data_IF_795774055531
#
_entry.id   IF_795774055531
#
_cell.length_a   1.000
_cell.length_b   1.000
_cell.length_c   1.000
_cell.angle_alpha   90.00
_cell.angle_beta   90.00
_cell.angle_gamma   90.00
#
_symmetry.space_group_name_H-M   'P 1'
#
loop_
_entity.id
_entity.type
_entity.pdbx_description
1 polymer ?
#
# COMPACT_ATOMS: atom_id res chain seq x y z
N UNK A 1 6.94 17.11 4.39
CA UNK A 1 5.32 16.82 3.58
C UNK A 1 5.88 17.78 2.36
N UNK A 2 6.13 18.17 0.71
CA UNK A 2 5.54 18.43 -0.13
C UNK A 2 3.92 19.32 -0.29
N UNK A 3 3.84 20.42 0.35
CA UNK A 3 2.67 21.23 0.43
C UNK A 3 1.81 20.83 -1.41
N UNK A 4 2.68 21.00 -2.32
CA UNK A 4 1.87 20.71 -3.75
C UNK A 4 1.50 18.99 -3.92
N UNK A 5 1.41 18.19 -3.13
CA UNK A 5 0.97 17.02 -3.65
C UNK A 5 -0.05 16.57 -2.63
N UNK A 6 -1.29 17.13 -3.32
CA UNK A 6 -2.74 16.27 -2.70
C UNK A 6 -3.76 15.35 -3.65
N UNK A 7 -4.37 14.26 -3.31
CA UNK A 7 -5.26 13.68 -3.14
C UNK A 7 -5.99 14.25 -4.74
N UNK A 8 -6.31 15.42 -4.58
CA UNK A 8 -6.86 16.37 -5.30
C UNK A 8 -6.31 16.51 -6.65
N UNK A 9 -5.19 17.43 -6.86
CA UNK A 9 -4.01 17.21 -8.26
C UNK A 9 -3.37 16.12 -8.43
N UNK A 10 -3.40 14.70 -7.18
CA UNK A 10 -3.31 13.27 -8.36
C UNK A 10 -4.77 12.99 -8.99
N UNK A 11 -5.89 13.24 -8.67
CA UNK A 11 -7.45 12.85 -9.08
C UNK A 11 -7.41 13.64 -10.48
N UNK A 12 -7.12 15.01 -10.24
CA UNK A 12 -7.31 15.47 -11.83
C UNK A 12 -6.54 15.63 -12.72
N UNK A 13 -5.32 15.36 -12.47
CA UNK A 13 -4.06 14.94 -13.32
C UNK A 13 -4.46 13.61 -13.92
N UNK A 14 -5.07 12.48 -12.82
CA UNK A 14 -5.26 11.10 -13.86
C UNK A 14 -6.84 11.40 -14.82
N UNK A 15 -7.91 11.73 -14.31
CA UNK A 15 -8.85 12.77 -14.61
C UNK A 15 -9.03 13.36 -16.05
N UNK A 16 -8.14 14.27 -16.01
CA UNK A 16 -7.67 15.07 -16.80
C UNK A 16 -7.03 14.39 -18.31
N UNK A 17 -6.32 13.57 -18.05
CA UNK A 17 -5.38 12.62 -18.90
C UNK A 17 -6.49 11.86 -19.67
N UNK A 18 -7.10 10.92 -18.64
CA UNK A 18 -7.99 9.91 -19.04
C UNK A 18 -9.32 10.25 -19.80
N UNK A 19 -9.37 11.34 -19.89
CA UNK A 19 -10.94 11.91 -20.75
C UNK A 19 -10.01 12.52 -22.16
N UNK A 20 -8.89 13.02 -21.62
CA UNK A 20 -7.76 13.29 -23.21
C UNK A 20 -7.67 11.84 -24.14
N UNK A 21 -7.08 10.69 -23.48
CA UNK A 21 -6.55 9.62 -24.26
C UNK A 21 -7.34 8.22 -24.22
N UNK A 22 -8.53 8.81 -23.22
CA UNK A 22 -8.95 7.22 -22.64
C UNK A 22 -8.13 6.21 -22.62
N UNK A 23 -6.99 6.06 -21.92
CA UNK A 23 -6.07 5.05 -21.86
C UNK A 23 -5.09 5.32 -20.69
N UNK A 24 -5.30 5.61 -19.42
CA UNK A 24 -4.44 6.38 -18.26
C UNK A 24 -4.96 4.96 -17.67
N UNK A 25 -5.81 3.98 -17.39
CA UNK A 25 -6.07 2.96 -16.94
C UNK A 25 -4.97 1.76 -17.19
N UNK A 26 -5.41 1.74 -18.75
CA UNK A 26 -4.42 0.50 -19.45
C UNK A 26 -3.18 0.76 -19.18
N UNK A 27 -2.80 2.44 -19.80
CA UNK A 27 -1.14 2.69 -19.97
C UNK A 27 -0.51 2.26 -18.49
N UNK A 28 -1.35 2.24 -17.12
CA UNK A 28 -0.93 2.35 -15.78
C UNK A 28 -0.64 0.62 -15.51
N UNK A 29 -1.95 -0.02 -15.66
CA UNK A 29 -1.81 -1.64 -15.92
C UNK A 29 -0.71 -2.24 -16.25
N UNK A 30 -0.72 -1.57 -17.61
CA UNK A 30 0.77 -2.58 -18.65
C UNK A 30 2.39 -1.99 -17.82
N UNK A 31 1.74 -1.27 -16.93
CA UNK A 31 3.37 -0.87 -16.08
C UNK A 31 3.44 -1.90 -15.14
N UNK A 32 3.05 -2.80 -14.68
CA UNK A 32 2.90 -3.55 -13.44
C UNK A 32 4.18 -4.58 -13.89
N UNK A 33 4.78 -4.30 -15.03
CA UNK A 33 6.10 -5.05 -15.46
C UNK A 33 7.00 -3.93 -15.92
N UNK A 34 8.30 -4.07 -15.48
CA UNK A 34 8.77 -2.67 -16.18
C UNK A 34 9.13 -2.57 -17.66
N UNK A 35 8.69 -1.44 -18.28
CA UNK A 35 8.17 -0.90 -19.50
C UNK A 35 8.93 0.19 -19.90
N UNK A 36 9.76 0.21 -21.22
CA UNK A 36 9.83 1.85 -21.45
C UNK A 36 8.54 2.00 -22.53
N UNK A 37 9.05 3.91 -22.14
CA UNK A 37 8.23 4.73 -22.51
C UNK A 37 7.19 4.06 -24.11
N UNK A 38 8.27 3.75 -25.23
CA UNK A 38 8.23 3.51 -26.45
C UNK A 38 7.46 2.50 -26.36
N UNK A 39 7.38 1.32 -25.27
CA UNK A 39 6.30 -0.02 -25.80
C UNK A 39 5.14 0.69 -25.21
N UNK A 40 5.26 0.91 -24.23
CA UNK A 40 3.89 1.98 -23.72
C UNK A 40 3.22 2.35 -24.53
N UNK A 41 3.90 3.15 -25.58
CA UNK A 41 3.54 3.93 -26.35
C UNK A 41 2.54 3.85 -27.75
N UNK A 42 3.55 2.24 -28.02
CA UNK A 42 3.20 1.29 -29.29
C UNK A 42 2.30 0.19 -28.75
N UNK A 43 1.93 -0.44 -27.48
CA UNK A 43 0.93 -0.96 -26.75
C UNK A 43 -0.26 -0.18 -26.88
N UNK A 44 -0.85 1.31 -26.78
CA UNK A 44 -1.56 1.81 -25.78
C UNK A 44 -2.37 2.80 -27.48
N UNK A 45 -1.34 1.94 -28.05
CA UNK A 45 -1.62 3.68 -29.96
C UNK A 45 -1.72 4.97 -29.75
N UNK A 46 -0.73 5.13 -28.54
CA UNK A 46 -0.66 6.68 -28.00
C UNK A 46 0.59 7.38 -28.83
N UNK A 47 0.49 8.86 -29.17
CA UNK A 47 1.98 9.64 -29.07
C UNK A 47 2.86 9.08 -28.25
N UNK A 48 4.35 8.93 -28.51
CA UNK A 48 5.35 8.29 -27.69
C UNK A 48 5.97 9.83 -27.00
N UNK A 49 4.83 11.19 -26.44
CA UNK A 49 5.28 12.50 -25.85
C UNK A 49 4.01 12.15 -24.66
N UNK A 50 3.08 11.30 -25.22
CA UNK A 50 1.96 11.11 -24.16
C UNK A 50 2.10 10.44 -23.11
N UNK A 51 3.19 9.02 -23.21
CA UNK A 51 3.52 8.75 -21.86
C UNK A 51 3.79 9.05 -20.60
N UNK A 52 5.45 9.91 -21.27
CA UNK A 52 5.71 10.83 -20.10
C UNK A 52 5.00 11.86 -19.30
N UNK A 53 4.18 12.92 -20.34
CA UNK A 53 3.11 13.43 -20.34
C UNK A 53 2.15 13.27 -18.95
N UNK A 54 2.00 11.76 -19.06
CA UNK A 54 0.71 10.90 -17.84
C UNK A 54 2.08 10.49 -17.09
N UNK A 55 3.14 9.36 -17.08
CA UNK A 55 3.70 8.98 -15.75
C UNK A 55 4.71 9.63 -15.13
N UNK A 56 5.37 10.86 -15.87
CA UNK A 56 6.32 11.63 -14.30
C UNK A 56 5.66 12.24 -13.87
N UNK A 57 4.74 12.81 -13.65
CA UNK A 57 4.10 13.67 -12.80
C UNK A 57 3.73 12.67 -11.84
N UNK A 58 3.43 11.46 -11.81
CA UNK A 58 3.43 10.19 -10.18
C UNK A 58 4.26 9.67 -9.88
N UNK A 59 5.19 10.09 -10.26
CA UNK A 59 6.48 9.51 -9.23
C UNK A 59 6.67 10.25 -8.02
N UNK A 60 6.49 11.78 -7.56
CA UNK A 60 6.46 11.95 -6.26
C UNK A 60 5.09 11.89 -5.22
N UNK A 61 3.91 11.18 -5.92
CA UNK A 61 3.00 10.62 -5.30
C UNK A 61 3.65 9.73 -4.83
N UNK A 62 4.76 8.69 -4.91
CA UNK A 62 5.18 7.05 -5.39
C UNK A 62 4.33 6.69 -6.07
N UNK A 63 3.38 6.65 -6.86
CA UNK A 63 2.35 6.18 -7.84
C UNK A 63 3.44 5.20 -9.05
N UNK A 64 4.28 5.87 -9.21
CA UNK A 64 5.29 5.31 -10.04
C UNK A 64 6.93 5.33 -9.53
N UNK A 65 7.83 4.16 -10.03
CA UNK A 65 8.97 4.37 -10.38
C UNK A 65 9.46 3.92 -11.44
N UNK A 66 11.20 4.77 -11.87
CA UNK A 66 11.74 4.85 -12.89
C UNK A 66 12.76 4.20 -12.79
N UNK A 67 13.40 2.83 -13.34
CA UNK A 67 14.71 2.24 -12.96
C UNK A 67 15.33 2.05 -14.35
N UNK A 68 16.51 2.17 -14.40
CA UNK A 68 16.93 2.26 -15.92
C UNK A 68 16.41 2.65 -17.29
N UNK A 69 15.31 3.63 -17.05
CA UNK A 69 14.28 4.35 -18.44
C UNK A 69 13.41 3.12 -18.65
N UNK A 70 12.97 2.65 -17.83
CA UNK A 70 11.78 1.67 -17.20
C UNK A 70 11.12 2.28 -16.64
N UNK A 71 9.40 2.44 -16.72
CA UNK A 71 8.58 2.71 -15.76
C UNK A 71 7.85 1.54 -15.03
N UNK A 72 7.72 1.65 -13.85
CA UNK A 72 6.71 0.35 -13.34
C UNK A 72 6.18 1.29 -12.19
N UNK A 73 4.76 0.82 -12.40
CA UNK A 73 3.77 0.64 -11.40
C UNK A 73 4.03 0.31 -9.68
N UNK A 74 3.77 1.63 -8.83
CA UNK A 74 4.61 0.67 -7.29
C UNK A 74 3.00 0.09 -7.01
N UNK A 75 3.21 -0.55 -5.94
CA UNK A 75 1.48 -1.13 -5.74
C UNK A 75 0.68 -0.04 -4.84
N UNK A 76 1.57 1.01 -4.54
CA UNK A 76 0.99 2.30 -4.09
C UNK A 76 -0.15 2.81 -5.81
N UNK A 77 0.47 2.88 -6.79
CA UNK A 77 0.14 3.45 -7.73
C UNK A 77 -0.51 2.64 -8.34
N UNK A 78 -0.92 0.94 -7.95
CA UNK A 78 -1.89 -0.23 -8.76
C UNK A 78 -2.92 -0.03 -7.81
N UNK A 79 -2.54 0.27 -6.57
CA UNK A 79 -4.12 0.80 -5.32
C UNK A 79 -4.68 1.96 -5.90
N UNK A 80 -4.21 3.04 -6.29
CA UNK A 80 -4.40 4.38 -7.08
C UNK A 80 -5.03 3.93 -7.91
N UNK A 81 -4.46 3.41 -9.32
CA UNK A 81 -5.28 2.51 -10.79
C UNK A 81 -6.55 1.82 -10.14
N UNK A 82 -6.87 1.29 -9.52
CA UNK A 82 -7.69 0.35 -8.85
C UNK A 82 -9.55 1.31 -8.70
N UNK A 83 -8.66 2.01 -7.72
CA UNK A 83 -9.84 3.57 -6.96
C UNK A 83 -10.15 3.98 -8.54
N UNK A 84 -9.55 4.42 -9.30
CA UNK A 84 -9.88 5.35 -10.02
C UNK A 84 -10.50 4.65 -11.20
N UNK A 85 -10.40 3.56 -11.31
CA UNK A 85 -10.84 2.48 -12.03
C UNK A 85 -12.03 2.54 -11.72
N UNK A 86 -13.04 1.78 -10.68
CA UNK A 86 -13.53 1.47 -10.21
C UNK A 86 -14.38 2.95 -9.89
N UNK A 87 -14.08 4.14 -9.87
CA UNK A 87 -14.86 5.80 -10.19
C UNK A 87 -15.20 5.96 -11.46
N UNK A 88 -14.27 5.28 -12.72
CA UNK A 88 -14.86 5.12 -14.24
C UNK A 88 -15.96 4.37 -14.35
N UNK A 89 -16.20 3.07 -12.96
CA UNK A 89 -17.73 2.61 -13.51
C UNK A 89 -19.08 3.25 -13.45
N UNK A 90 -18.96 4.44 -12.53
CA UNK A 90 -20.20 4.73 -12.27
C UNK A 90 -19.90 6.59 -13.11
N UNK A 91 -19.02 7.32 -12.93
CA UNK A 91 -19.04 8.37 -13.28
C UNK A 91 -17.75 8.91 -14.60
N UNK A 92 -18.75 8.98 -15.53
CA UNK A 92 -17.93 9.18 -16.87
C UNK A 92 -16.58 9.95 -16.94
N UNK A 93 -15.47 9.43 -17.55
CA UNK A 93 -13.97 10.51 -17.19
C UNK A 93 -14.43 11.84 -17.68
N UNK A 94 -15.17 12.30 -18.67
CA UNK A 94 -15.44 13.76 -18.92
C UNK A 94 -16.04 14.63 -17.66
N UNK A 95 -17.15 13.89 -17.24
CA UNK A 95 -17.23 14.27 -16.21
C UNK A 95 -16.62 14.57 -15.12
N UNK A 96 -16.10 13.27 -14.72
CA UNK A 96 -15.10 13.12 -13.13
C UNK A 96 -14.00 14.18 -13.85
N UNK A 97 -13.55 14.44 -15.19
CA UNK A 97 -12.60 15.13 -15.69
C UNK A 97 -12.83 16.64 -15.57
N UNK A 98 -14.15 16.78 -15.12
CA UNK A 98 -14.59 18.66 -15.15
C UNK A 98 -14.75 19.01 -13.84
N UNK A 99 -15.22 17.99 -13.03
CA UNK A 99 -15.69 17.97 -11.44
C UNK A 99 -13.83 18.10 -10.71
N UNK A 100 -13.16 16.92 -11.11
CA UNK A 100 -11.52 17.61 -10.56
C UNK A 100 -11.20 18.93 -11.28
N UNK A 101 -11.64 19.73 -11.93
CA UNK A 101 -10.53 20.74 -12.32
C UNK A 101 -11.46 22.06 -11.42
N UNK A 102 -12.15 22.05 -10.94
CA UNK A 102 -12.53 22.96 -9.75
C UNK A 102 -12.69 23.11 -7.94
N UNK A 103 -12.68 23.29 -7.31
CA UNK A 103 -12.63 22.59 -5.50
C UNK A 103 -13.85 23.28 -5.65
N UNK A 104 -14.19 24.54 -5.88
CA UNK A 104 -15.84 25.20 -5.65
C UNK A 104 -16.91 23.80 -6.69
N UNK A 105 -16.42 23.37 -7.33
CA UNK A 105 -17.52 22.13 -7.63
C UNK A 105 -17.85 21.57 -7.12
N UNK A 106 -16.56 20.90 -5.62
CA UNK A 106 -16.73 20.10 -5.23
C UNK A 106 -17.56 20.27 -3.83
N UNK A 107 -16.87 21.90 -3.65
CA UNK A 107 -17.75 22.11 -2.40
C UNK A 107 -19.21 22.00 -2.58
N UNK A 108 -19.75 22.75 -3.55
CA UNK A 108 -20.98 23.33 -4.06
C UNK A 108 -21.71 21.52 -4.24
N UNK A 109 -21.65 20.50 -5.11
CA UNK A 109 -21.70 19.08 -4.51
C UNK A 109 -21.69 18.72 -3.28
N UNK A 110 -20.48 19.02 -2.66
CA UNK A 110 -20.59 18.65 -1.29
C UNK A 110 -21.91 19.16 -0.46
N UNK A 111 -21.87 20.93 -0.81
CA UNK A 111 -23.28 21.21 0.35
C UNK A 111 -24.27 20.40 0.13
N UNK A 112 -24.61 20.64 -0.90
CA UNK A 112 -26.38 19.90 -1.19
C UNK A 112 -25.82 18.65 -0.98
N UNK A 113 -25.01 17.80 -0.71
CA UNK A 113 -25.11 16.64 -0.50
C UNK A 113 -25.34 16.21 1.21
N UNK A 114 -24.67 17.23 1.76
CA UNK A 114 -24.70 17.05 3.54
C UNK A 114 -25.79 17.94 3.69
N UNK A 115 -25.90 19.34 3.21
CA UNK A 115 -27.05 20.60 4.04
C UNK A 115 -28.48 20.06 2.92
N UNK A 116 -28.50 19.55 1.75
CA UNK A 116 -30.02 19.17 1.06
C UNK A 116 -30.15 20.44 0.13
N UNK A 117 -31.48 20.52 -0.31
CA UNK A 117 -31.61 21.15 -1.24
C UNK A 117 -31.50 23.03 -0.63
N UNK A 118 -30.69 23.39 -1.85
CA UNK A 118 -30.34 24.95 -1.77
C UNK A 118 -30.56 26.04 -2.67
N UNK A 119 -30.30 27.15 -2.41
CA UNK A 119 -30.15 28.40 -3.29
C UNK A 119 -28.63 28.96 -3.58
N UNK A 120 -28.92 29.52 -4.61
CA UNK A 120 -27.17 29.96 -4.93
C UNK A 120 -27.21 31.28 -3.97
N UNK A 121 -28.00 32.05 -3.21
CA UNK A 121 -28.17 32.93 -2.78
C UNK A 121 -27.83 32.22 -1.24
N UNK A 122 -28.35 31.76 -0.82
CA UNK A 122 -28.25 31.45 0.47
C UNK A 122 -26.75 30.65 0.78
N UNK A 123 -26.37 29.65 -0.10
CA UNK A 123 -24.85 28.84 -0.60
C UNK A 123 -23.59 30.13 -0.14
N UNK A 124 -24.32 31.39 -0.97
CA UNK A 124 -23.25 32.49 -1.15
C UNK A 124 -22.80 33.27 0.16
N UNK A 125 -23.55 33.22 1.35
CA UNK A 125 -23.89 33.68 2.34
C UNK A 125 -23.00 32.91 3.17
N UNK A 126 -22.71 31.72 3.11
CA UNK A 126 -21.83 30.87 3.64
C UNK A 126 -20.27 31.09 3.70
N UNK A 127 -19.34 31.85 5.41
CA UNK A 127 -18.13 31.76 5.01
C UNK A 127 -17.36 30.60 4.52
N UNK A 128 -16.92 30.66 3.46
CA UNK A 128 -15.51 29.76 2.52
C UNK A 128 -16.44 29.41 1.34
N UNK A 129 -17.78 29.49 1.30
CA UNK A 129 -18.33 29.16 -0.31
C UNK A 129 -17.87 30.75 -1.22
N UNK A 130 -18.25 29.78 -2.86
CA UNK A 130 -17.61 30.82 -4.09
C UNK A 130 -18.79 31.70 -4.06
N UNK A 131 -18.50 33.19 -4.89
CA UNK A 131 -19.47 33.95 -4.79
C UNK A 131 -20.60 33.38 -6.30
N UNK A 132 -21.74 34.19 -5.61
CA UNK A 132 -22.86 33.79 -6.03
C UNK A 132 -22.83 33.22 -7.78
N UNK A 133 -21.94 34.06 -8.72
CA UNK A 133 -22.17 34.04 -10.03
C UNK A 133 -21.56 32.87 -10.10
N UNK A 134 -20.74 32.28 -9.18
CA UNK A 134 -19.99 31.34 -9.75
C UNK A 134 -21.03 30.06 -8.85
N UNK A 135 -21.68 30.08 -7.93
CA UNK A 135 -22.45 29.13 -7.39
C UNK A 135 -23.85 28.99 -9.25
N UNK A 136 -24.11 29.79 -9.27
CA UNK A 136 -25.39 29.80 -9.87
C UNK A 136 -24.63 29.45 -11.26
N UNK A 137 -23.89 29.53 -12.20
CA UNK A 137 -22.80 28.91 -12.95
C UNK A 137 -22.35 27.33 -12.93
N UNK A 138 -22.12 27.02 -11.78
CA UNK A 138 -22.05 25.58 -11.61
C UNK A 138 -23.25 24.81 -11.46
N UNK A 139 -24.18 25.46 -10.90
CA UNK A 139 -25.42 24.22 -10.73
C UNK A 139 -26.14 24.52 -12.20
N UNK A 140 -26.29 25.62 -12.77
CA UNK A 140 -26.44 25.19 -14.66
C UNK A 140 -25.77 24.31 -14.91
N UNK A 141 -24.23 24.24 -14.97
CA UNK A 141 -23.40 22.54 -15.20
C UNK A 141 -23.96 21.85 -14.55
N UNK A 142 -24.19 21.48 -13.60
CA UNK A 142 -24.64 20.40 -12.95
C UNK A 142 -26.46 19.97 -13.43
N UNK A 143 -27.23 20.99 -13.97
CA UNK A 143 -28.45 20.55 -14.18
C UNK A 143 -28.12 20.07 -15.66
N UNK A 144 -27.00 20.84 -16.61
CA UNK A 144 -26.63 20.07 -17.80
C UNK A 144 -26.29 18.64 -17.51
N UNK A 145 -25.72 18.69 -16.45
CA UNK A 145 -25.62 16.99 -16.61
C UNK A 145 -25.89 15.95 -15.63
N UNK A 146 -27.04 16.26 -15.74
CA UNK A 146 -28.34 15.78 -14.79
C UNK A 146 -27.99 15.24 -14.06
N UNK A 147 -27.26 16.20 -12.83
CA UNK A 147 -26.69 16.52 -11.54
C UNK A 147 -26.83 16.84 -10.77
N UNK A 148 -28.26 18.10 -11.28
CA UNK A 148 -29.00 18.62 -10.23
C UNK A 148 -30.18 18.79 -10.58
N UNK A 149 -31.40 19.07 -10.31
CA UNK A 149 -32.82 20.01 -11.16
C UNK A 149 -32.87 21.57 -9.95
N UNK A 150 -33.29 22.52 -10.80
CA UNK A 150 -32.90 23.88 -10.51
C UNK A 150 -34.88 24.12 -11.12
N UNK A 151 -35.43 24.09 -10.06
CA UNK A 151 -36.73 24.01 -9.15
C UNK A 151 -36.53 25.84 -9.01
N UNK A 152 -37.54 26.73 -9.62
CA UNK A 152 -37.99 28.44 -9.46
C UNK A 152 -39.07 27.91 -8.18
N UNK A 153 -38.75 28.16 -7.15
CA UNK A 153 -39.65 28.39 -5.50
C UNK A 153 -40.81 29.70 -5.95
N UNK A 154 -42.12 29.44 -5.99
CA UNK A 154 -43.30 30.09 -6.34
C UNK A 154 -43.22 31.81 -6.18
N UNK A 155 -42.74 31.68 -4.59
CA UNK A 155 -43.50 32.49 -4.10
C UNK A 155 -42.33 33.82 -3.72
N UNK A 156 -40.35 33.22 -3.68
CA UNK A 156 -39.46 33.95 -3.55
C UNK A 156 -39.07 34.64 -5.00
N UNK A 157 -39.45 33.44 -6.09
CA UNK A 157 -38.73 33.36 -7.33
C UNK A 157 -37.26 33.50 -7.76
N UNK A 158 -36.91 32.37 -6.42
CA UNK A 158 -36.04 31.88 -5.91
C UNK A 158 -35.19 30.58 -6.80
N UNK A 159 -34.60 30.39 -6.99
CA UNK A 159 -33.90 29.27 -8.13
C UNK A 159 -32.92 28.15 -6.78
N UNK A 160 -33.97 26.86 -6.66
CA UNK A 160 -33.30 25.99 -5.98
C UNK A 160 -32.69 24.72 -6.18
N UNK A 161 -31.70 24.26 -6.24
CA UNK A 161 -30.96 23.23 -6.83
C UNK A 161 -31.32 21.94 -5.72
N UNK A 162 -31.96 21.01 -6.51
CA UNK A 162 -32.33 19.44 -5.51
C UNK A 162 -30.89 18.77 -6.41
N UNK A 163 -30.46 18.14 -5.95
CA UNK A 163 -29.16 17.19 -6.27
C UNK A 163 -30.36 15.95 -6.82
N UNK A 164 -30.06 15.28 -7.92
CA UNK A 164 -30.27 14.14 -8.40
C UNK A 164 -29.93 12.87 -7.75
N UNK A 165 -30.91 11.56 -8.26
CA UNK A 165 -29.50 10.47 -7.81
C UNK A 165 -28.54 10.00 -8.51
N UNK A 166 -28.23 10.61 -9.80
CA UNK A 166 -27.11 10.62 -10.19
C UNK A 166 -25.73 11.85 -9.54
N UNK A 167 -26.23 12.74 -9.58
CA UNK A 167 -25.40 13.74 -8.59
C UNK A 167 -25.04 13.13 -7.21
N UNK A 168 -25.90 12.98 -6.22
CA UNK A 168 -25.20 12.53 -5.34
C UNK A 168 -24.88 11.02 -5.18
N UNK A 169 -25.08 10.38 -6.03
CA UNK A 169 -24.11 8.82 -6.55
C UNK A 169 -22.38 9.67 -7.50
N UNK A 170 -22.78 10.76 -7.71
CA UNK A 170 -21.39 11.12 -7.92
C UNK A 170 -20.29 11.61 -7.00
N UNK A 171 -21.15 12.35 -6.46
CA UNK A 171 -20.74 13.01 -4.99
C UNK A 171 -19.96 11.81 -4.28
N UNK A 172 -20.57 11.13 -3.80
CA UNK A 172 -20.34 10.05 -2.94
C UNK A 172 -18.95 9.11 -3.56
N UNK A 173 -19.06 8.62 -4.80
CA UNK A 173 -18.45 8.17 -5.46
C UNK A 173 -16.45 9.43 -5.70
N UNK A 174 -16.84 10.53 -5.98
CA UNK A 174 -16.01 11.19 -5.95
C UNK A 174 -14.72 11.20 -4.15
N UNK A 175 -15.88 11.93 -3.40
CA UNK A 175 -15.39 11.65 -2.08
C UNK A 175 -14.84 10.33 -1.32
N UNK A 176 -15.17 9.05 -2.30
CA UNK A 176 -14.36 7.78 -1.89
C UNK A 176 -12.70 7.62 -2.40
N UNK A 177 -13.34 8.15 -3.61
CA UNK A 177 -12.19 8.00 -4.74
C UNK A 177 -10.92 9.20 -4.02
N UNK A 178 -11.52 10.70 -3.81
CA UNK A 178 -10.39 11.37 -2.89
C UNK A 178 -10.32 10.76 -1.44
N UNK A 179 -10.74 10.07 -0.46
CA UNK A 179 -10.67 9.08 0.35
C UNK A 179 -9.45 8.25 0.34
N UNK A 180 -9.90 7.51 -0.67
CA UNK A 180 -8.94 6.25 -1.23
C UNK A 180 -7.29 6.96 -1.74
N UNK A 181 -6.99 8.04 -2.51
CA UNK A 181 -5.75 8.70 -2.62
C UNK A 181 -5.25 9.19 -2.08
N UNK A 182 -5.73 9.73 -1.37
CA UNK A 182 -4.84 10.74 -0.03
C UNK A 182 -4.33 9.53 0.43
N UNK A 183 -5.46 8.21 1.39
CA UNK A 183 -4.50 6.93 1.59
C UNK A 183 -3.27 6.34 0.71
N UNK A 184 -3.26 6.51 -0.33
CA UNK A 184 -2.35 5.77 -1.43
C UNK A 184 -1.38 6.79 -1.11
N UNK A 185 -1.55 8.48 -0.94
CA UNK A 185 -0.32 8.90 -0.86
C UNK A 185 0.23 9.11 0.40
N UNK A 186 -0.74 9.57 1.50
CA UNK A 186 -0.02 9.35 2.95
C UNK A 186 0.37 8.01 3.36
N UNK A 187 0.52 7.04 3.13
CA UNK A 187 1.05 5.43 2.97
C UNK A 187 2.16 5.40 1.96
N UNK A 188 1.80 5.99 0.77
CA UNK A 188 3.20 5.95 -0.08
C UNK A 188 4.41 5.19 0.30
N UNK A 189 5.03 6.05 1.30
CA UNK A 189 6.67 5.30 1.73
C UNK A 189 6.59 3.52 2.16
N UNK A 190 5.46 3.20 2.70
CA UNK A 190 5.39 1.45 2.78
C UNK A 190 4.92 1.18 1.56
N UNK A 191 3.59 1.43 0.95
CA UNK A 191 2.92 0.79 0.17
C UNK A 191 4.03 0.73 -1.36
N UNK A 192 4.62 2.34 -1.61
CA UNK A 192 5.48 1.93 -2.92
C UNK A 192 6.32 1.12 -3.17
N UNK A 193 7.02 0.57 -1.97
CA UNK A 193 8.17 -0.86 -1.22
C UNK A 193 7.62 -2.35 -1.63
N UNK A 194 5.76 -2.57 -1.44
CA UNK A 194 5.54 -3.24 -1.50
C UNK A 194 5.33 -4.34 -2.66
N UNK A 195 5.46 -5.41 -3.20
CA UNK A 195 4.91 -6.10 -4.56
C UNK A 195 3.64 -5.39 -4.52
N UNK A 196 3.59 -5.73 -5.87
CA UNK A 196 1.80 -5.53 -6.01
C UNK A 196 1.07 -6.88 -5.79
N UNK A 197 1.35 -8.11 -5.64
CA UNK A 197 0.11 -8.61 -4.65
C UNK A 197 -0.22 -8.08 -3.29
N UNK A 198 0.55 -7.26 -2.98
CA UNK A 198 -0.44 -6.43 -1.87
C UNK A 198 -1.24 -4.73 -2.30
N UNK A 199 -1.37 -5.06 -3.81
CA UNK A 199 -2.13 -4.11 -4.19
C UNK A 199 -3.54 -3.65 -3.87
N UNK A 200 -4.07 -4.79 -3.23
CA UNK A 200 -5.87 -5.16 -2.75
C UNK A 200 -5.65 -4.99 -1.14
N UNK A 201 -4.66 -4.50 -0.63
CA UNK A 201 -4.70 -3.66 0.76
C UNK A 201 -5.85 -2.67 0.56
N UNK A 202 -7.08 -3.12 1.77
CA UNK A 202 -8.22 -2.17 1.98
C UNK A 202 -7.88 -0.68 2.34
N UNK A 203 -7.48 0.18 1.22
CA UNK A 203 -7.45 1.16 1.87
C UNK A 203 -8.30 2.21 2.71
N UNK A 204 -9.53 2.29 2.75
CA UNK A 204 -10.38 3.12 3.43
C UNK A 204 -9.62 2.46 5.12
N UNK A 205 -9.50 1.89 5.78
CA UNK A 205 -9.45 1.67 6.70
C UNK A 205 -7.82 1.93 6.83
N UNK A 206 -7.17 2.27 5.93
CA UNK A 206 -5.49 2.83 6.54
C UNK A 206 -5.44 3.90 7.42
N UNK A 207 -6.85 4.83 6.65
CA UNK A 207 -6.61 5.98 7.92
C UNK A 207 -5.99 6.47 9.37
N UNK A 208 -6.51 4.65 9.75
CA UNK A 208 -6.22 4.48 11.46
C UNK A 208 -4.59 4.31 11.66
N UNK A 209 -4.11 3.67 10.48
CA UNK A 209 -3.00 2.81 10.94
C UNK A 209 -1.47 3.95 10.33
N UNK A 210 -0.60 3.83 11.55
CA UNK A 210 0.44 4.43 12.06
C UNK A 210 1.50 4.10 10.68
N UNK A 211 2.11 5.10 10.55
CA UNK A 211 3.09 5.03 9.34
C UNK A 211 4.45 5.81 9.60
N UNK A 212 5.25 4.45 10.09
CA UNK A 212 6.79 4.53 10.05
C UNK A 212 7.76 5.18 9.16
N UNK A 213 8.51 5.88 9.00
CA UNK A 213 9.42 6.08 8.11
C UNK A 213 10.55 6.25 8.88
N UNK A 214 11.39 5.69 7.66
CA UNK A 214 12.89 5.40 8.05
C UNK A 214 13.46 6.99 7.48
N UNK A 215 14.44 7.92 8.31
CA UNK A 215 15.04 8.99 8.07
C UNK A 215 16.37 9.00 7.78
N UNK A 216 17.02 9.58 6.93
CA UNK A 216 18.87 9.37 7.15
C UNK A 216 19.42 9.93 8.48
N UNK A 217 18.68 10.75 9.58
CA UNK A 217 18.85 11.01 11.06
C UNK A 217 18.42 10.28 12.21
N UNK A 218 17.72 9.06 11.39
CA UNK A 218 16.92 8.08 12.35
C UNK A 218 16.94 6.96 11.17
N UNK A 219 17.44 6.04 10.95
CA UNK A 219 17.58 5.06 9.99
C UNK A 219 17.12 3.76 10.72
N UNK A 220 17.19 3.90 11.68
CA UNK A 220 16.36 2.50 12.23
C UNK A 220 14.97 2.76 13.37
N UNK A 221 14.13 3.68 13.17
CA UNK A 221 12.44 3.87 13.35
C UNK A 221 12.41 2.83 13.37
N UNK A 222 11.82 1.93 12.25
CA UNK A 222 11.02 0.91 12.00
C UNK A 222 11.36 -0.11 13.18
N UNK A 223 12.71 -0.51 12.84
CA UNK A 223 13.09 -1.46 13.67
C UNK A 223 12.86 -1.48 14.88
N UNK A 224 13.31 -0.28 15.66
CA UNK A 224 12.99 0.47 16.78
C UNK A 224 10.77 0.47 17.23
N UNK A 225 10.34 0.63 16.76
CA UNK A 225 8.92 0.46 16.82
C UNK A 225 8.18 -1.09 16.22
N UNK A 226 9.12 -1.53 15.57
CA UNK A 226 8.92 -3.22 15.48
C UNK A 226 9.71 -3.77 16.75
N UNK A 227 10.22 -3.78 17.51
CA UNK A 227 10.84 -4.26 18.77
C UNK A 227 9.78 -3.47 20.16
N UNK A 228 9.37 -2.64 20.22
CA UNK A 228 8.32 -1.62 20.81
C UNK A 228 7.30 -3.23 20.75
N UNK A 229 6.54 -3.03 19.70
CA UNK A 229 5.42 -3.63 18.78
C UNK A 229 5.74 -5.45 19.91
N UNK A 230 6.83 -5.76 19.34
CA UNK A 230 7.31 -7.54 19.89
C UNK A 230 7.69 -7.48 21.45
N UNK A 231 8.24 -6.39 22.49
CA UNK A 231 7.85 -6.64 24.32
C UNK A 231 6.78 -6.74 24.61
N UNK A 232 5.28 -6.39 23.42
CA UNK A 232 4.18 -6.41 24.32
C UNK A 232 3.76 -7.93 24.66
N UNK A 233 2.87 -8.04 25.40
CA UNK A 233 2.07 -8.99 25.57
C UNK A 233 1.43 -9.88 24.32
N UNK A 234 1.67 -10.88 24.06
CA UNK A 234 0.86 -11.60 22.76
C UNK A 234 0.94 -13.22 23.23
N UNK A 235 -0.09 -13.76 22.47
CA UNK A 235 -0.02 -15.42 22.25
C UNK A 235 0.51 -15.97 20.97
N UNK A 236 0.04 -15.56 20.16
CA UNK A 236 0.31 -16.14 18.33
C UNK A 236 1.11 -14.78 18.05
N UNK A 237 2.08 -15.54 17.40
CA UNK A 237 3.11 -14.33 15.83
C UNK A 237 2.42 -15.44 14.74
N UNK A 238 2.06 -14.64 13.83
CA UNK A 238 2.55 -15.34 12.03
C UNK A 238 3.21 -14.27 11.44
N UNK A 239 4.20 -14.64 10.61
CA UNK A 239 4.84 -13.18 9.80
C UNK A 239 5.72 -14.18 8.37
N UNK A 240 5.44 -13.07 7.63
CA UNK A 240 6.05 -13.32 6.41
C UNK A 240 7.80 -13.07 6.37
N UNK A 241 8.44 -13.33 6.06
CA UNK A 241 10.03 -13.31 6.34
C UNK A 241 10.96 -13.22 5.13
N UNK A 242 10.21 -11.74 4.44
CA UNK A 242 11.21 -11.42 3.13
C UNK A 242 12.63 -11.56 3.24
N UNK A 243 13.01 -11.30 4.54
CA UNK A 243 14.61 -10.99 4.68
C UNK A 243 15.42 -11.73 6.05
N UNK A 244 16.38 -12.13 6.26
CA UNK A 244 16.90 -12.49 7.75
C UNK A 244 17.35 -11.38 8.28
N UNK A 245 16.83 -11.18 10.01
CA UNK A 245 17.48 -10.23 10.70
C UNK A 245 17.81 -10.80 12.08
N UNK A 246 18.97 -11.35 12.19
CA UNK A 246 19.60 -11.82 13.32
C UNK A 246 18.99 -11.51 14.78
N UNK A 247 18.70 -9.97 15.15
CA UNK A 247 18.46 -9.43 16.35
C UNK A 247 16.81 -9.67 16.01
N UNK A 248 15.89 -9.66 15.51
CA UNK A 248 14.66 -10.02 15.21
C UNK A 248 14.33 -11.72 15.44
N UNK A 249 15.53 -12.62 15.01
CA UNK A 249 15.44 -13.77 15.73
C UNK A 249 15.86 -14.22 16.76
N UNK A 250 16.61 -13.62 17.54
CA UNK A 250 16.78 -13.22 19.09
C UNK A 250 15.53 -13.09 19.96
N UNK A 251 15.01 -12.23 19.93
CA UNK A 251 13.23 -11.59 20.29
C UNK A 251 12.62 -12.87 20.05
N UNK A 252 12.57 -13.16 19.14
CA UNK A 252 11.29 -14.20 18.50
C UNK A 252 11.38 -15.82 19.55
N UNK A 253 13.13 -16.42 19.73
CA UNK A 253 13.29 -17.18 20.29
C UNK A 253 13.37 -16.90 22.01
N UNK A 254 13.11 -15.74 22.49
CA UNK A 254 12.83 -15.81 24.15
C UNK A 254 11.78 -15.76 24.12
N UNK A 255 10.57 -15.36 22.94
CA UNK A 255 9.12 -15.48 23.21
C UNK A 255 8.81 -16.96 22.86
N UNK A 256 9.14 -17.57 22.05
CA UNK A 256 8.87 -19.13 21.95
C UNK A 256 9.56 -20.15 22.80
N UNK A 257 10.77 -19.45 24.10
CA UNK A 257 10.62 -20.18 25.80
C UNK A 257 9.94 -19.46 26.06
N UNK A 258 9.31 -18.64 26.46
CA UNK A 258 8.34 -18.06 27.31
C UNK A 258 6.84 -18.30 26.84
N UNK A 259 6.90 -19.56 25.67
CA UNK A 259 5.87 -20.29 25.19
C UNK A 259 4.81 -20.11 25.16
N UNK A 260 5.28 -18.81 23.75
CA UNK A 260 3.96 -18.34 22.64
C UNK A 260 4.30 -19.17 21.48
N UNK A 261 2.99 -18.96 20.30
CA UNK A 261 3.22 -19.66 19.37
C UNK A 261 3.71 -18.82 18.40
N UNK A 262 4.41 -19.49 17.32
CA UNK A 262 5.08 -18.78 16.01
C UNK A 262 4.98 -19.43 15.02
N UNK A 263 4.69 -18.88 13.92
CA UNK A 263 4.33 -19.10 12.81
C UNK A 263 5.32 -18.53 11.47
N UNK A 264 6.34 -19.24 11.25
CA UNK A 264 7.18 -18.17 10.04
C UNK A 264 7.05 -18.90 8.91
N UNK A 265 6.54 -17.95 7.51
CA UNK A 265 7.19 -18.32 6.20
C UNK A 265 7.89 -17.31 5.84
N UNK A 266 8.95 -18.16 5.42
CA UNK A 266 10.03 -17.29 4.46
C UNK A 266 10.25 -17.52 3.05
N UNK A 267 11.22 -16.82 2.35
CA UNK A 267 12.08 -17.43 1.62
C UNK A 267 12.68 -18.48 1.61
N UNK A 268 13.24 -19.46 0.78
CA UNK A 268 14.46 -20.18 0.51
C UNK A 268 15.41 -19.50 0.93
N UNK A 269 15.80 -19.79 1.91
CA UNK A 269 17.37 -18.75 2.36
C UNK A 269 18.55 -20.18 2.19
N UNK A 270 19.37 -19.55 0.55
CA UNK A 270 20.46 -20.27 0.23
C UNK A 270 21.21 -20.23 1.45
N UNK A 271 22.40 -21.39 1.71
CA UNK A 271 23.04 -21.77 2.61
C UNK A 271 24.23 -20.78 3.11
N UNK A 272 24.18 -19.87 2.22
CA UNK A 272 25.52 -18.86 1.65
C UNK A 272 24.68 -16.89 3.47
N UNK A 273 23.18 -17.15 2.73
CA UNK A 273 22.22 -16.05 3.57
C UNK A 273 22.07 -16.67 5.00
N UNK A 274 22.48 -17.97 5.32
CA UNK A 274 22.20 -18.64 6.74
C UNK A 274 23.17 -17.24 7.84
N UNK A 275 22.55 -17.46 8.81
CA UNK A 275 23.67 -16.63 9.97
C UNK A 275 24.60 -17.56 9.81
N UNK A 276 25.90 -16.89 9.27
CA UNK A 276 27.41 -17.05 9.74
C UNK A 276 27.62 -16.74 11.72
N UNK A 277 26.95 -15.72 12.11
CA UNK A 277 26.96 -15.73 13.45
C UNK A 277 26.55 -17.05 14.33
N UNK A 278 27.82 -17.60 14.78
CA UNK A 278 27.32 -18.34 16.11
C UNK A 278 25.75 -18.04 17.28
N UNK A 279 25.32 -17.38 17.62
CA UNK A 279 24.66 -16.61 18.13
C UNK A 279 23.52 -16.81 17.44
N UNK A 280 23.45 -16.56 16.40
CA UNK A 280 22.24 -16.78 15.13
C UNK A 280 21.72 -17.76 15.30
N UNK A 281 23.00 -18.64 14.71
CA UNK A 281 22.97 -19.98 14.49
C UNK A 281 22.12 -20.77 15.56
N UNK A 282 22.66 -20.48 16.87
CA UNK A 282 21.76 -21.00 17.93
C UNK A 282 20.18 -20.90 17.51
N UNK A 283 19.91 -19.27 17.12
CA UNK A 283 18.47 -19.10 17.42
C UNK A 283 17.77 -20.45 16.15
N UNK A 284 18.16 -20.25 15.24
CA UNK A 284 18.11 -21.08 14.61
C UNK A 284 17.60 -22.61 15.15
N UNK A 285 18.62 -23.30 15.46
CA UNK A 285 18.36 -24.46 16.22
C UNK A 285 17.64 -24.60 17.39
N UNK A 286 17.43 -23.28 18.22
CA UNK A 286 16.50 -23.69 19.52
C UNK A 286 15.14 -23.66 18.76
N UNK A 287 14.50 -22.38 17.79
CA UNK A 287 13.55 -22.61 17.01
C UNK A 287 13.31 -23.78 16.56
N UNK A 288 14.19 -24.69 15.76
CA UNK A 288 14.01 -25.80 14.96
C UNK A 288 13.42 -26.83 15.98
N UNK A 289 14.07 -26.58 17.46
CA UNK A 289 13.57 -28.13 18.33
C UNK A 289 11.96 -27.76 19.68
N UNK A 290 11.92 -26.21 18.98
CA UNK A 290 10.43 -25.92 19.96
C UNK A 290 9.89 -26.61 19.14
N UNK A 291 8.62 -27.15 19.71
CA UNK A 291 7.20 -27.60 19.31
C UNK A 291 6.08 -26.22 18.95
N UNK A 292 6.62 -25.33 19.53
CA UNK A 292 5.45 -23.78 19.25
C UNK A 292 6.20 -23.27 18.40
N UNK A 293 7.08 -23.46 18.21
CA UNK A 293 8.07 -22.89 16.45
C UNK A 293 7.39 -23.82 15.37
N UNK A 294 6.94 -23.02 14.14
CA UNK A 294 6.60 -24.01 13.16
C UNK A 294 6.83 -22.65 11.70
N UNK A 295 8.01 -23.01 11.22
CA UNK A 295 8.52 -22.36 9.96
C UNK A 295 8.60 -23.27 8.31
N UNK A 296 7.98 -22.49 7.74
CA UNK A 296 7.75 -22.93 6.26
C UNK A 296 8.79 -22.38 5.32
N UNK A 297 8.72 -22.65 4.09
CA UNK A 297 9.74 -22.05 3.27
C UNK A 297 8.58 -21.66 2.20
N UNK A 298 8.29 -20.68 1.21
CA UNK A 298 7.72 -20.31 0.39
C UNK A 298 8.63 -20.22 -0.69
N UNK A 299 8.86 -20.84 -1.93
CA UNK A 299 9.82 -21.37 -3.23
C UNK A 299 10.20 -19.97 -3.69
N UNK A 300 8.68 -18.86 -4.23
CA UNK A 300 8.52 -18.10 -4.54
C UNK A 300 8.61 -16.86 -3.84
N UNK A 301 8.68 -15.87 -4.26
CA UNK A 301 9.48 -14.49 -3.49
C UNK A 301 7.84 -14.04 -2.98
N UNK A 302 8.46 -13.75 -1.55
CA UNK A 302 7.50 -13.03 -0.39
C UNK A 302 7.29 -11.43 -0.76
N UNK A 303 5.86 -10.88 -0.80
CA UNK A 303 5.46 -10.34 -1.32
C UNK A 303 5.80 -8.78 -0.56
N UNK A 304 5.83 -8.87 0.67
CA UNK A 304 6.04 -8.33 2.00
C UNK A 304 7.27 -9.03 3.29
N UNK A 305 7.57 -8.35 4.08
CA UNK A 305 7.40 -8.97 5.37
C UNK A 305 6.76 -8.30 6.41
N UNK A 306 6.09 -9.21 6.83
CA UNK A 306 4.55 -9.10 7.39
C UNK A 306 5.02 -9.77 9.25
N UNK A 307 4.79 -8.96 9.74
CA UNK A 307 4.16 -9.29 11.45
C UNK A 307 2.45 -9.07 12.05
N UNK A 308 2.29 -10.31 12.48
CA UNK A 308 0.90 -10.30 12.99
C UNK A 308 0.64 -10.84 15.01
N UNK A 309 0.91 -9.77 15.47
CA UNK A 309 0.82 -10.51 16.93
C UNK A 309 0.05 -10.40 17.55
N UNK A 310 -0.76 -11.38 17.56
CA UNK A 310 -2.10 -11.74 17.31
C UNK A 310 -3.10 -10.39 17.09
N UNK A 311 -3.83 -9.26 17.43
CA UNK A 311 -4.79 -8.51 17.07
C UNK A 311 -3.61 -6.95 16.89
N UNK A 312 -2.65 -7.34 16.15
CA UNK A 312 -1.79 -5.87 15.72
C UNK A 312 -0.59 -6.28 14.54
N UNK A 313 -0.82 -6.03 13.80
CA UNK A 313 -0.11 -6.05 12.57
C UNK A 313 0.93 -4.80 12.31
N UNK A 314 2.20 -5.43 11.25
CA UNK A 314 3.11 -4.97 10.73
C UNK A 314 3.49 -5.15 9.48
N UNK A 315 3.25 -4.55 8.21
CA UNK A 315 3.71 -4.35 7.25
C UNK A 315 4.92 -3.85 6.26
N UNK A 316 6.15 -4.57 5.79
CA UNK A 316 7.15 -3.29 5.51
C UNK A 316 7.46 -3.81 4.09
N UNK A 317 8.13 -3.12 3.56
CA UNK A 317 7.87 -3.54 1.71
C UNK A 317 9.56 -4.62 1.97
N UNK A 318 9.76 -5.48 0.87
CA UNK A 318 10.92 -5.86 0.65
C UNK A 318 12.15 -5.29 0.69
N UNK A 319 12.87 -5.53 1.04
CA UNK A 319 14.67 -5.34 0.68
C UNK A 319 14.71 -4.80 -0.50
N UNK A 320 14.94 -3.82 -1.05
CA UNK A 320 15.23 -3.75 -2.76
C UNK A 320 17.04 -3.42 -2.52
N UNK A 321 17.88 -4.70 -2.81
CA UNK A 321 19.14 -4.76 -3.02
C UNK A 321 19.74 -3.81 -4.31
N UNK A 322 18.65 -3.23 -5.10
CA UNK A 322 18.83 -2.18 -6.25
C UNK A 322 19.05 -1.20 -5.69
N UNK A 323 18.67 -0.48 -4.55
CA UNK A 323 18.69 0.74 -3.95
C UNK A 323 20.39 0.92 -2.92
N UNK A 324 20.58 1.73 -3.54
CA UNK A 324 22.39 1.97 -3.07
C UNK A 324 22.40 2.34 -1.62
N UNK A 325 21.64 2.14 -0.96
CA UNK A 325 21.84 1.68 0.86
C UNK A 325 20.31 0.86 1.13
N UNK A 326 19.71 -0.06 0.36
CA UNK A 326 18.76 -1.03 0.91
C UNK A 326 18.32 -0.62 2.14
N UNK A 327 17.69 0.58 2.05
CA UNK A 327 16.63 1.12 3.34
C UNK A 327 15.57 1.04 2.54
N UNK A 328 14.78 0.34 3.99
CA UNK A 328 13.17 0.58 3.91
C UNK A 328 12.55 1.76 4.09
N UNK A 329 11.79 2.47 2.92
CA UNK A 329 11.27 3.53 3.15
C UNK A 329 10.43 3.56 4.29
N UNK A 330 9.20 2.95 4.55
CA UNK A 330 8.32 2.32 5.36
C UNK A 330 8.09 1.79 6.25
N UNK A 331 6.87 1.75 6.69
CA UNK A 331 6.64 0.28 7.50
C UNK A 331 4.75 1.03 8.18
N UNK A 332 3.79 0.13 8.20
CA UNK A 332 2.67 0.43 8.80
C UNK A 332 2.40 -0.32 9.59
N UNK A 333 1.90 -0.17 11.03
CA UNK A 333 1.20 -0.66 12.13
C UNK A 333 -0.42 -0.44 11.94
N UNK A 334 -0.97 -1.32 12.54
CA UNK A 334 -2.09 -1.42 12.73
C UNK A 334 -2.52 -2.52 13.80
N UNK A 335 -3.84 -2.01 14.48
CA UNK A 335 -4.69 -3.01 15.17
C UNK A 335 -6.24 -3.13 14.37
N UNK A 336 -6.45 -2.24 13.08
CA UNK A 336 -7.10 -2.46 12.45
C UNK A 336 -8.28 -3.68 12.20
N UNK A 337 -9.71 -4.27 13.01
CA UNK A 337 -9.72 -5.56 12.23
C UNK A 337 -9.88 -5.73 10.88
N UNK A 338 -10.41 -5.17 9.83
CA UNK A 338 -10.11 -5.32 8.47
C UNK A 338 -8.56 -5.79 7.91
N UNK A 339 -7.84 -4.61 8.59
CA UNK A 339 -6.38 -4.66 7.99
C UNK A 339 -6.03 -6.07 8.76
N UNK A 340 -5.87 -6.47 9.40
CA UNK A 340 -5.61 -7.57 10.34
C UNK A 340 -6.12 -9.10 9.09
N UNK A 341 -7.51 -9.30 9.18
CA UNK A 341 -7.99 -9.95 7.47
C UNK A 341 -7.58 -9.91 7.65
N UNK A 342 -6.95 -9.02 6.38
CA UNK A 342 -6.37 -9.16 4.64
C UNK A 342 -5.04 -9.13 5.06
N UNK A 343 -4.44 -8.68 6.33
CA UNK A 343 -2.67 -9.91 6.57
C UNK A 343 -2.70 -11.07 6.68
N UNK A 344 -4.13 -11.80 7.76
CA UNK A 344 -4.34 -12.76 7.98
C UNK A 344 -4.26 -13.53 6.32
N UNK A 345 -5.11 -13.24 5.75
CA UNK A 345 -5.40 -13.68 4.63
C UNK A 345 -4.31 -14.08 2.95
N UNK A 346 -3.65 -13.13 3.41
CA UNK A 346 -2.42 -12.66 2.71
C UNK A 346 -0.87 -13.72 3.80
N UNK A 347 -1.06 -13.93 4.70
CA UNK A 347 -0.10 -14.97 5.14
C UNK A 347 -0.92 -16.19 4.62
N UNK A 348 -1.80 -16.58 4.94
CA UNK A 348 -2.75 -18.08 4.69
C UNK A 348 -2.21 -18.40 3.37
N UNK A 349 -2.51 -17.19 2.22
CA UNK A 349 -2.30 -18.18 0.89
C UNK A 349 -0.78 -18.10 0.57
N UNK A 350 0.19 -17.48 1.14
CA UNK A 350 1.23 -18.15 1.43
C UNK A 350 1.66 -19.20 2.29
N UNK A 351 1.01 -19.09 3.01
CA UNK A 351 1.17 -20.36 3.95
C UNK A 351 1.06 -21.72 3.58
N UNK A 352 0.11 -21.65 2.72
CA UNK A 352 -0.93 -22.66 1.93
C UNK A 352 0.41 -23.49 0.94
N UNK A 353 0.43 -22.85 0.40
CA UNK A 353 2.13 -22.97 -0.63
C UNK A 353 3.44 -23.33 -0.11
N UNK A 354 3.57 -22.89 0.80
CA UNK A 354 4.74 -23.06 1.57
C UNK A 354 5.21 -24.49 1.89
N UNK A 355 6.26 -25.21 1.42
CA UNK A 355 6.97 -26.43 2.11
C UNK A 355 7.74 -26.64 3.40
N UNK A 356 7.64 -27.25 3.96
CA UNK A 356 8.58 -27.62 4.86
C UNK A 356 10.18 -27.22 4.49
N UNK A 357 11.17 -26.69 5.45
CA UNK A 357 12.51 -26.45 4.99
C UNK A 357 13.08 -27.24 4.65
N UNK A 358 13.02 -28.69 4.98
CA UNK A 358 13.90 -29.68 4.61
C UNK A 358 13.31 -30.70 3.78
N UNK A 359 11.75 -30.33 2.96
CA UNK A 359 11.61 -30.36 1.77
C UNK A 359 12.18 -30.00 0.59
N UNK A 360 12.40 -28.73 0.48
CA UNK A 360 13.16 -27.88 -0.63
C UNK A 360 14.56 -27.80 -1.03
N UNK A 361 15.04 -27.89 0.77
CA UNK A 361 16.67 -27.83 0.91
C UNK A 361 17.10 -28.82 0.20
N UNK A 362 18.22 -29.51 -0.97
CA UNK A 362 18.55 -29.99 -1.43
C UNK A 362 17.90 -31.11 -2.44
N UNK A 363 18.23 -31.42 -3.53
CA UNK A 363 17.61 -32.59 -3.92
C UNK A 363 18.36 -34.08 -3.10
N UNK A 364 18.31 -33.92 -1.77
CA UNK A 364 18.68 -34.91 -0.93
C UNK A 364 17.95 -34.77 0.56
N UNK A 365 16.70 -35.45 0.65
CA UNK A 365 15.82 -35.08 1.75
C UNK A 365 16.43 -35.25 2.93
N UNK A 366 17.30 -34.24 3.71
CA UNK A 366 18.25 -34.33 5.13
C UNK A 366 17.10 -33.80 6.05
N UNK A 367 16.81 -34.94 7.08
CA UNK A 367 16.36 -34.38 8.30
C UNK A 367 16.70 -33.13 9.06
N UNK A 368 15.78 -32.49 9.98
CA UNK A 368 15.63 -31.59 10.72
C UNK A 368 17.29 -32.21 11.92
N UNK A 369 17.44 -33.23 12.21
CA UNK A 369 18.51 -33.55 13.16
C UNK A 369 19.36 -33.45 12.26
N UNK A 370 20.20 -34.12 10.98
CA UNK A 370 21.04 -33.92 10.12
C UNK A 370 21.56 -32.15 9.82
N UNK A 371 20.42 -31.31 9.65
CA UNK A 371 20.87 -30.11 9.37
C UNK A 371 21.34 -29.26 10.74
N UNK A 372 20.41 -30.07 11.78
CA UNK A 372 20.80 -29.39 13.13
C UNK A 372 22.82 -29.62 13.47
N UNK A 373 22.45 -30.87 12.81
CA UNK A 373 24.49 -31.09 13.48
C UNK A 373 24.79 -30.68 12.19
N UNK A 374 24.74 -30.20 11.04
CA UNK A 374 25.64 -29.41 10.09
C UNK A 374 25.48 -28.19 10.56
N UNK A 375 24.68 -27.80 10.56
CA UNK A 375 24.95 -26.08 11.26
C UNK A 375 25.69 -26.19 12.74
N UNK A 376 25.57 -27.09 13.89
CA UNK A 376 26.53 -27.22 15.01
C UNK A 376 28.05 -27.62 14.23
N UNK A 377 28.71 -28.22 13.19
CA UNK A 377 29.67 -28.56 13.04
C UNK A 377 30.01 -27.31 12.27
N UNK A 378 29.63 -26.97 11.44
CA UNK A 378 29.84 -25.91 10.73
C UNK A 378 30.30 -24.50 11.39
N UNK A 379 29.27 -24.23 12.07
CA UNK A 379 29.08 -22.74 13.15
C UNK A 379 29.33 -22.54 14.32
N UNK A 380 29.67 -24.19 14.71
CA UNK A 380 29.82 -23.74 16.50
C UNK A 380 30.73 -24.96 17.32
N UNK A 381 31.25 -25.43 16.03
CA UNK A 381 32.64 -26.19 16.96
C UNK A 381 33.93 -25.24 17.02
N UNK A 382 34.39 -24.21 16.31
CA UNK A 382 35.57 -23.54 16.09
C UNK A 382 35.67 -22.80 17.63
N UNK A 383 35.08 -22.63 18.55
CA UNK A 383 35.19 -21.95 19.38
C UNK A 383 35.76 -22.44 20.93
N UNK A 384 35.11 -23.65 21.05
CA UNK A 384 36.38 -24.68 22.13
C UNK A 384 37.48 -24.34 21.96
N UNK A 385 37.76 -24.34 20.59
CA UNK A 385 40.03 -24.40 20.91
C UNK A 385 40.25 -23.10 21.17
N UNK A 386 39.68 -22.66 21.52
CA UNK A 386 40.14 -20.89 21.38
C UNK A 386 40.31 -20.72 23.00
N UNK A 387 39.71 -21.52 24.35
CA UNK A 387 39.31 -20.78 25.41
C UNK A 387 40.20 -21.84 26.28
N UNK A 388 41.42 -22.22 25.72
CA UNK A 388 42.37 -23.18 26.00
C UNK A 388 44.39 -22.65 26.12
N UNK A 389 43.71 -21.62 25.49
CA UNK A 389 45.53 -21.06 25.74
C UNK A 389 45.84 -19.68 26.12
#
# INVERSE_FOLDING_TARGET
MRPDLTSRELVKHLAVKHSQTRNVVGLLESMQEPMKPKELAQEHAVERRVVPEITDPLEPWGVERTNNAHRQITTAGEAARQAFATALETIDADKLAWLARSENREDILDHLQEEGPDSAQEMSEIDGCPDKRTIDRTLEEFDERGWANCEEQQRSRTLIAHLTMDGERAGRVYDDLIAKMTQVIDKAPCLRDLYLGCADIPLETLGNAEIVEATPENPFRIEKRFRELSSRDFHHFRGLQSHWNGENAKAYIEAVRDGKEFEVVSRPVGLDEFPTNPDEVKCVIDGLRAENYHWLMHTDGLPCSLAIFDRQMVVVGPRDPGTTNNIRTGALFSQDDDLIDWAVNLYESHRQQAENPFDISIGVSIGINDLVELLHSRYLNDDESSQNT
#
